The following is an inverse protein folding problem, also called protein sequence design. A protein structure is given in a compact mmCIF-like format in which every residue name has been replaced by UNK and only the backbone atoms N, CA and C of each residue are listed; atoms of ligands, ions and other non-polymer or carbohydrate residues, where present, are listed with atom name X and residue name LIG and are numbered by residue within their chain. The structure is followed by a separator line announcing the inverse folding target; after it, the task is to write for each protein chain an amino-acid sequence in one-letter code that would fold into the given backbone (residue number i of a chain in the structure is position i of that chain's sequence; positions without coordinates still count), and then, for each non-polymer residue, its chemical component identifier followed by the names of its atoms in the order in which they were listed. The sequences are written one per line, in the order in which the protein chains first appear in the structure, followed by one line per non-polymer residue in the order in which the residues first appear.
data_IF_704356392191
#
_entry.id   IF_704356392191
#
_cell.length_a   1.000
_cell.length_b   1.000
_cell.length_c   1.000
_cell.angle_alpha   90.00
_cell.angle_beta   90.00
_cell.angle_gamma   90.00
#
_symmetry.space_group_name_H-M   'P 1'
#
loop_
_entity.id
_entity.type
_entity.pdbx_description
1 polymer ?
#
# COMPACT_ATOMS: atom_id res chain seq x y z
N UNK A 1 0.71 -14.11 -17.57
CA UNK A 1 1.40 -14.68 -16.94
C UNK A 1 3.03 -14.54 -16.97
N UNK A 2 3.95 -14.52 -16.31
CA UNK A 2 5.03 -14.56 -16.33
C UNK A 2 5.72 -13.31 -16.66
N UNK A 3 5.23 -11.68 -16.65
CA UNK A 3 5.08 -10.80 -16.80
C UNK A 3 5.96 -10.01 -15.23
N UNK A 4 5.76 -11.10 -13.98
CA UNK A 4 5.90 -10.45 -12.89
C UNK A 4 6.51 -11.70 -11.96
N UNK A 5 7.15 -11.25 -11.87
CA UNK A 5 7.83 -12.43 -10.71
C UNK A 5 7.72 -11.60 -8.71
N UNK A 6 7.04 -12.45 -7.98
CA UNK A 6 7.05 -11.49 -6.51
C UNK A 6 8.58 -11.74 -5.97
N UNK A 7 9.02 -10.63 -5.30
CA UNK A 7 10.52 -10.16 -4.64
C UNK A 7 10.12 -10.56 -3.07
N UNK A 8 10.82 -11.89 -2.63
CA UNK A 8 10.70 -12.26 -0.92
C UNK A 8 11.85 -12.23 -0.75
N UNK A 9 12.49 -11.00 0.17
CA UNK A 9 14.18 -11.12 0.55
C UNK A 9 13.96 -10.74 1.97
N UNK A 10 15.36 -10.59 2.31
CA UNK A 10 15.16 -9.80 4.38
C UNK A 10 14.09 -8.57 4.24
N UNK A 11 14.50 -7.85 2.97
CA UNK A 11 14.08 -6.21 3.27
C UNK A 11 12.40 -6.56 3.02
N UNK A 12 11.88 -6.71 2.22
CA UNK A 12 10.71 -7.11 1.93
C UNK A 12 10.02 -8.04 3.03
N UNK A 13 10.54 -8.95 3.49
CA UNK A 13 9.66 -9.96 4.86
C UNK A 13 9.54 -8.58 5.88
N UNK A 14 11.42 -7.90 6.56
CA UNK A 14 11.29 -6.80 7.61
C UNK A 14 9.64 -5.84 7.09
N UNK A 15 9.86 -5.20 6.01
CA UNK A 15 8.69 -4.11 5.35
C UNK A 15 7.29 -5.36 6.16
N UNK A 16 6.95 -6.40 5.51
CA UNK A 16 5.63 -7.51 6.05
C UNK A 16 5.41 -7.37 7.22
N UNK A 17 6.29 -7.87 8.05
CA UNK A 17 6.52 -7.73 9.65
C UNK A 17 5.97 -6.54 10.08
N UNK A 18 6.62 -5.33 9.68
CA UNK A 18 5.99 -4.31 9.82
C UNK A 18 4.61 -3.83 9.93
N UNK A 19 4.32 -3.98 8.60
CA UNK A 19 2.50 -3.86 8.17
C UNK A 19 2.21 -4.74 9.02
N UNK A 20 2.23 -5.71 9.35
CA UNK A 20 1.28 -6.75 9.92
C UNK A 20 0.97 -6.19 11.87
N UNK A 21 2.31 -5.84 12.11
CA UNK A 21 2.11 -5.37 13.40
C UNK A 21 1.35 -4.03 13.57
N UNK A 22 1.51 -2.74 12.50
CA UNK A 22 0.64 -2.12 12.25
C UNK A 22 -0.65 -2.08 12.31
N UNK A 23 -1.06 -3.07 11.67
CA UNK A 23 -2.92 -3.54 10.96
C UNK A 23 -3.06 -3.58 12.68
N UNK A 24 -2.63 -4.46 13.55
CA UNK A 24 -2.89 -4.86 14.67
C UNK A 24 -3.55 -3.31 15.47
N UNK A 25 -2.59 -2.66 15.27
CA UNK A 25 -2.39 -1.26 16.25
C UNK A 25 -3.41 -0.49 15.93
N UNK A 26 -3.53 -0.56 14.17
CA UNK A 26 -4.56 0.75 13.61
C UNK A 26 -6.17 0.27 13.58
N UNK A 27 -6.23 -1.16 13.76
CA UNK A 27 -7.83 -1.91 13.94
C UNK A 27 -8.45 -1.62 15.62
N UNK A 28 -9.37 -0.97 15.43
CA UNK A 28 -10.32 -0.87 16.71
C UNK A 28 -11.82 -1.49 16.87
N UNK A 29 -12.58 -1.70 17.17
CA UNK A 29 -13.65 -1.82 17.46
C UNK A 29 -13.93 -2.65 16.15
N UNK A 30 -15.35 -1.98 15.47
CA UNK A 30 -15.52 -2.54 13.97
C UNK A 30 -14.77 -2.02 13.12
N UNK A 31 -13.95 -1.69 13.35
CA UNK A 31 -12.53 -0.82 12.49
C UNK A 31 -11.87 -1.92 12.21
N UNK A 32 -11.88 -2.52 11.03
CA UNK A 32 -10.53 -3.22 10.39
C UNK A 32 -9.42 -2.63 9.61
N UNK A 33 -8.65 -2.54 9.45
CA UNK A 33 -7.35 -1.97 8.94
C UNK A 33 -6.55 -2.92 8.52
N UNK A 34 -5.95 -3.14 7.02
CA UNK A 34 -5.28 -3.89 5.97
C UNK A 34 -4.36 -3.15 5.48
N UNK A 35 -3.08 -3.64 5.63
CA UNK A 35 -1.91 -2.72 4.52
C UNK A 35 -0.99 -3.59 4.28
N UNK A 36 -0.78 -3.61 2.71
CA UNK A 36 0.08 -4.43 2.12
C UNK A 36 1.11 -3.73 1.49
N UNK A 37 2.28 -4.54 1.20
CA UNK A 37 3.32 -4.25 0.66
C UNK A 37 3.64 -4.98 0.06
N UNK A 38 3.85 -5.11 -2.27
CA UNK A 38 4.28 -6.20 -2.76
C UNK A 38 5.13 -5.92 -3.72
N UNK A 39 6.34 -6.53 -3.65
CA UNK A 39 7.32 -5.97 -4.83
C UNK A 39 7.48 -7.05 -5.84
N UNK A 40 7.73 -6.63 -7.05
CA UNK A 40 7.89 -7.55 -8.07
C UNK A 40 8.62 -6.92 -9.04
N UNK A 41 9.38 -7.97 -9.72
CA UNK A 41 10.49 -7.92 -10.74
C UNK A 41 9.72 -7.85 -12.25
N UNK A 42 10.00 -6.72 -12.59
CA UNK A 42 9.13 -6.93 -13.95
C UNK A 42 9.94 -7.97 -15.37
N UNK A 43 9.67 -8.50 -16.11
CA UNK A 43 10.03 -9.21 -16.83
C UNK A 43 9.69 -9.39 -17.88
N UNK A 44 8.72 -7.92 -18.46
CA UNK A 44 8.09 -7.93 -19.77
C UNK A 44 7.59 -6.51 -19.22
N UNK A 45 8.41 -5.93 -20.60
CA UNK A 45 7.99 -4.42 -20.23
C UNK A 45 6.38 -3.97 -20.45
N UNK A 46 5.55 -5.00 -21.49
CA UNK A 46 4.09 -5.13 -21.72
C UNK A 46 3.22 -4.90 -20.89
N UNK A 47 3.91 -4.86 -18.89
CA UNK A 47 3.15 -5.12 -18.21
C UNK A 47 2.12 -3.63 -18.22
N UNK A 48 0.92 -4.10 -17.84
CA UNK A 48 -0.26 -3.40 -17.29
C UNK A 48 -0.40 -3.58 -15.78
N UNK A 49 -1.40 -2.17 -15.74
CA UNK A 49 -1.56 -2.16 -13.79
C UNK A 49 -2.47 -3.14 -13.66
N UNK A 50 -3.35 -4.23 -14.78
CA UNK A 50 -3.85 -5.36 -13.83
C UNK A 50 -2.79 -6.15 -13.78
N UNK A 51 -1.99 -6.33 -14.43
CA UNK A 51 -1.13 -7.42 -14.34
C UNK A 51 -0.29 -7.38 -13.27
N UNK A 52 -0.51 -6.17 -12.65
CA UNK A 52 0.69 -6.54 -11.42
C UNK A 52 -0.57 -7.01 -9.98
N UNK A 53 -2.11 -6.23 -10.40
CA UNK A 53 -3.07 -6.70 -9.65
C UNK A 53 -3.28 -8.30 -9.21
N UNK A 54 -3.76 -9.09 -10.90
CA UNK A 54 -3.70 -10.17 -11.16
C UNK A 54 -2.02 -11.30 -10.44
N UNK A 55 -1.36 -10.04 -10.21
CA UNK A 55 -0.04 -11.25 -9.52
C UNK A 55 -0.30 -11.10 -8.00
N UNK A 56 -0.97 -10.28 -7.53
CA UNK A 56 -0.94 -10.07 -6.21
C UNK A 56 -2.17 -10.71 -5.58
N UNK A 57 -3.13 -11.08 -6.28
CA UNK A 57 -4.40 -11.20 -6.36
C UNK A 57 -5.33 -11.90 -6.97
N UNK A 58 -5.64 -13.11 -6.37
CA UNK A 58 -6.13 -13.85 -7.50
C UNK A 58 -8.10 -13.80 -7.96
N UNK A 59 -8.25 -12.60 -7.55
CA UNK A 59 -9.57 -12.22 -8.01
C UNK A 59 -9.53 -10.16 -7.09
N UNK A 60 -10.22 -10.19 -8.09
CA UNK A 60 -10.78 -8.24 -7.93
C UNK A 60 -11.48 -7.42 -8.43
N UNK A 61 -11.61 -6.41 -7.95
CA UNK A 61 -12.86 -5.82 -8.78
C UNK A 61 -12.13 -4.88 -10.24
N UNK A 62 -12.61 -5.17 -11.15
CA UNK A 62 -12.74 -4.06 -12.68
C UNK A 62 -12.03 -2.81 -12.12
N UNK A 63 -10.43 -2.79 -12.79
CA UNK A 63 -10.53 -1.62 -12.48
C UNK A 63 -11.04 0.07 -13.37
N UNK A 64 -11.80 0.38 -12.68
CA UNK A 64 -12.64 1.49 -13.32
C UNK A 64 -11.99 3.08 -13.18
N UNK A 65 -10.39 3.03 -12.40
CA UNK A 65 -10.28 4.20 -11.70
C UNK A 65 -8.65 4.29 -12.26
N UNK A 66 -7.77 4.76 -12.97
CA UNK A 66 -6.96 5.34 -12.73
C UNK A 66 -6.14 6.20 -13.25
N UNK A 67 -5.14 7.06 -12.65
CA UNK A 67 -4.48 8.38 -12.47
C UNK A 67 -3.04 8.06 -11.77
N UNK A 68 -2.96 9.05 -13.11
CA UNK A 68 -0.99 9.23 -12.40
C UNK A 68 -1.26 10.25 -11.49
N UNK A 69 0.21 10.19 -10.27
CA UNK A 69 -0.29 10.47 -9.39
C UNK A 69 1.29 11.38 -8.87
N UNK A 70 1.39 12.84 -8.19
CA UNK A 70 2.99 13.35 -7.39
C UNK A 70 2.82 12.04 -6.59
N UNK A 71 4.45 12.31 -5.80
CA UNK A 71 4.75 12.01 -4.79
C UNK A 71 3.98 12.20 -3.38
N UNK A 72 3.96 13.54 -3.60
CA UNK A 72 3.13 14.24 -2.49
C UNK A 72 1.79 13.89 -2.20
N UNK A 73 0.52 13.82 -3.41
CA UNK A 73 -0.47 13.23 -3.28
C UNK A 73 -0.31 11.98 -2.92
N UNK A 74 0.83 10.75 -3.11
CA UNK A 74 0.67 9.38 -2.53
C UNK A 74 0.85 9.40 -0.99
N UNK A 75 1.21 10.16 -1.09
CA UNK A 75 2.29 10.17 0.35
C UNK A 75 1.05 10.63 0.95
N UNK A 76 0.53 11.79 1.06
CA UNK A 76 -1.09 12.56 1.37
C UNK A 76 -1.97 11.41 1.53
N UNK A 77 -2.17 10.16 0.54
CA UNK A 77 -3.06 9.02 0.03
C UNK A 77 -2.85 8.11 1.25
N UNK A 78 -1.74 7.82 1.39
CA UNK A 78 -1.15 6.75 2.26
C UNK A 78 -1.15 6.55 3.71
N UNK A 79 -0.84 8.61 3.82
CA UNK A 79 -1.01 8.55 5.53
C UNK A 79 -2.52 9.14 5.58
N UNK A 80 -3.42 9.29 5.10
CA UNK A 80 -4.78 9.23 5.34
C UNK A 80 -5.34 8.17 6.05
N UNK A 81 -4.72 6.57 5.46
CA UNK A 81 -4.98 5.56 6.36
C UNK A 81 -4.07 5.53 7.41
N UNK A 82 -2.82 5.75 7.47
CA UNK A 82 -1.95 5.59 8.69
C UNK A 82 -2.09 6.23 9.78
N UNK A 83 -2.87 7.79 9.36
CA UNK A 83 -3.48 8.37 10.34
C UNK A 83 -4.62 8.41 11.54
N UNK A 84 -5.44 7.35 10.66
CA UNK A 84 -7.04 6.66 11.12
C UNK A 84 -7.67 7.59 11.86
N UNK A 85 -8.50 8.15 11.08
CA UNK A 85 -9.46 8.65 11.57
C UNK A 85 -9.99 8.33 12.56
N UNK A 86 -9.26 9.72 13.83
CA UNK A 86 -9.41 9.61 15.42
C UNK A 86 -11.35 9.94 15.46
N UNK A 87 -12.08 9.89 14.84
CA UNK A 87 -13.46 9.78 14.87
C UNK A 87 -13.91 8.83 15.29
N UNK A 88 -12.68 7.52 15.33
CA UNK A 88 -13.73 5.86 15.38
C UNK A 88 -12.57 5.38 16.80
N UNK A 89 -11.96 6.19 17.50
CA UNK A 89 -11.02 6.48 18.57
C UNK A 89 -11.98 6.81 19.93
N UNK A 90 -11.61 6.12 20.88
CA UNK A 90 -12.01 6.71 21.81
C UNK A 90 -10.72 7.19 22.94
N UNK A 91 -11.45 7.60 23.72
CA UNK A 91 -10.22 8.73 24.79
C UNK A 91 -9.30 7.46 25.16
N UNK A 92 -9.57 5.78 25.23
CA UNK A 92 -8.87 5.03 25.70
C UNK A 92 -7.61 4.24 24.84
N UNK A 93 -8.47 4.21 23.48
CA UNK A 93 -7.88 3.77 22.40
C UNK A 93 -7.17 4.72 21.68
N UNK A 94 -6.74 5.25 22.30
CA UNK A 94 -5.63 7.06 21.24
C UNK A 94 -4.31 6.49 21.46
N UNK A 95 -3.84 6.29 20.18
CA UNK A 95 -2.67 6.15 19.84
C UNK A 95 -2.16 7.74 19.74
N UNK A 96 -0.82 7.87 20.30
CA UNK A 96 -0.56 9.13 20.88
C UNK A 96 0.36 9.45 19.47
N UNK A 97 -0.03 11.10 19.25
CA UNK A 97 0.36 11.83 17.95
C UNK A 97 2.65 10.88 17.70
N UNK A 98 2.95 10.89 18.61
CA UNK A 98 4.39 10.91 18.65
C UNK A 98 4.40 9.30 18.04
N UNK A 99 3.51 7.94 18.62
CA UNK A 99 3.87 6.79 17.88
C UNK A 99 3.30 7.36 16.46
N UNK A 100 2.14 7.41 15.73
CA UNK A 100 1.68 7.73 14.85
C UNK A 100 2.50 8.23 13.64
N UNK A 101 3.80 9.18 14.01
CA UNK A 101 4.40 9.72 13.26
C UNK A 101 5.87 9.08 13.30
N UNK A 102 5.79 8.20 14.03
CA UNK A 102 6.98 7.23 14.29
C UNK A 102 6.84 5.95 12.84
N UNK A 103 5.55 5.52 13.32
CA UNK A 103 5.58 4.47 12.29
C UNK A 103 5.48 4.37 11.15
N UNK A 104 4.36 6.17 10.52
CA UNK A 104 4.43 6.62 9.41
C UNK A 104 6.22 7.23 8.69
N UNK A 105 7.02 7.19 9.48
CA UNK A 105 8.69 7.66 8.99
C UNK A 105 9.67 5.88 9.26
N UNK A 106 8.81 5.17 9.35
CA UNK A 106 9.46 3.70 9.90
C UNK A 106 8.77 3.05 8.58
N UNK A 107 7.73 3.23 8.41
CA UNK A 107 7.09 2.66 7.26
C UNK A 107 7.86 3.00 6.03
N UNK A 108 7.86 4.47 5.41
CA UNK A 108 8.89 5.01 4.24
C UNK A 108 9.78 4.48 4.48
N UNK A 109 10.80 4.43 5.51
CA UNK A 109 12.53 3.83 5.68
C UNK A 109 11.96 2.66 5.45
N UNK A 110 11.03 1.68 5.92
CA UNK A 110 11.30 0.10 5.23
C UNK A 110 11.00 -0.08 3.96
N UNK A 111 9.80 1.03 3.38
CA UNK A 111 10.05 0.55 1.57
C UNK A 111 10.83 1.43 0.84
N UNK A 112 11.61 2.27 1.53
CA UNK A 112 13.05 2.83 0.46
C UNK A 112 13.92 1.79 0.48
N UNK A 113 13.85 0.76 1.82
CA UNK A 113 15.13 -0.31 1.50
C UNK A 113 14.59 -1.19 0.43
N UNK A 114 13.57 -1.45 0.32
CA UNK A 114 13.20 -2.82 -1.02
C UNK A 114 12.64 -1.41 -1.97
N UNK A 115 12.36 -0.41 -2.54
CA UNK A 115 12.44 0.20 -3.75
C UNK A 115 12.31 1.75 -3.29
N UNK A 116 13.21 2.43 -4.08
CA UNK A 116 13.58 3.46 -3.91
C UNK A 116 12.51 4.43 -4.78
N UNK A 117 11.41 4.95 -4.01
CA UNK A 117 10.55 5.57 -4.59
C UNK A 117 9.94 6.61 -5.28
N UNK A 118 11.30 7.49 -4.87
CA UNK A 118 11.63 9.27 -5.50
C UNK A 118 10.93 9.64 -6.51
N UNK A 119 11.58 8.52 -7.38
CA UNK A 119 11.79 8.89 -8.96
C UNK A 119 10.72 8.28 -9.74
N UNK A 120 9.58 7.13 -8.57
CA UNK A 120 8.59 6.29 -9.43
C UNK A 120 7.99 7.18 -10.18
N UNK A 121 7.42 6.38 -11.05
CA UNK A 121 6.03 6.43 -11.84
C UNK A 121 5.06 5.99 -10.74
N UNK A 122 4.39 6.87 -10.28
CA UNK A 122 2.77 6.29 -9.46
C UNK A 122 1.83 6.47 -9.89
N UNK A 123 1.02 5.55 -10.06
CA UNK A 123 -0.50 5.44 -10.50
C UNK A 123 -1.29 5.45 -9.52
N UNK A 124 -2.04 5.73 -8.94
CA UNK A 124 -3.89 4.99 -8.29
C UNK A 124 -4.35 4.78 -8.86
N UNK A 125 -5.14 3.68 -8.31
CA UNK A 125 -6.23 2.98 -8.97
C UNK A 125 -7.46 3.26 -8.23
N UNK A 126 -8.77 3.00 -8.48
CA UNK A 126 -9.76 2.80 -7.67
C UNK A 126 -9.61 1.98 -6.41
N UNK A 127 -10.08 2.89 -5.46
CA UNK A 127 -9.71 2.47 -3.96
C UNK A 127 -11.33 1.16 -3.43
N UNK A 128 -11.36 0.31 -4.46
CA UNK A 128 -12.17 -0.49 -4.02
C UNK A 128 -11.29 -1.66 -4.87
N UNK A 129 -10.15 -1.58 -5.51
CA UNK A 129 -9.34 -2.90 -6.22
C UNK A 129 -7.87 -2.96 -4.76
N UNK A 130 -7.63 -3.89 -4.47
CA UNK A 130 -8.48 -5.28 -5.47
C UNK A 130 -9.95 -5.73 -4.60
N UNK A 131 -10.07 -4.95 -3.10
CA UNK A 131 -11.31 -5.42 -2.66
C UNK A 131 -12.22 -4.82 -2.87
N UNK A 132 -13.57 -5.47 -2.82
CA UNK A 132 -15.28 -5.14 -2.68
C UNK A 132 -15.36 -4.46 -1.49
N UNK A 133 -16.26 -3.48 -1.70
CA UNK A 133 -17.12 -3.65 -0.43
C UNK A 133 -16.03 -2.67 1.25
N UNK A 134 -15.01 -1.66 0.47
CA UNK A 134 -14.18 -1.08 1.44
C UNK A 134 -14.97 -0.22 1.95
N UNK A 135 -15.00 0.70 2.84
CA UNK A 135 -15.26 1.86 3.41
C UNK A 135 -14.23 3.10 3.37
N UNK A 136 -13.10 3.12 3.14
CA UNK A 136 -12.16 3.48 2.62
C UNK A 136 -11.14 2.79 2.51
N UNK A 137 -9.88 3.75 1.68
CA UNK A 137 -8.40 3.12 1.25
C UNK A 137 -8.04 3.58 0.26
N UNK A 138 -6.56 2.89 -0.56
CA UNK A 138 -5.88 3.41 -1.50
C UNK A 138 -5.51 2.05 -2.10
N UNK A 139 -5.04 2.23 -3.43
CA UNK A 139 -4.15 1.32 -4.27
C UNK A 139 -3.50 2.28 -4.68
N UNK A 140 -2.02 1.78 -4.97
CA UNK A 140 -1.02 2.70 -5.73
C UNK A 140 -0.30 1.54 -6.53
N UNK A 141 0.08 1.60 -7.40
CA UNK A 141 1.59 0.76 -8.18
C UNK A 141 2.66 1.87 -8.46
N UNK A 142 4.02 1.46 -8.04
CA UNK A 142 5.11 2.77 -8.23
C UNK A 142 5.72 1.82 -9.04
N UNK A 143 5.91 1.78 -10.12
CA UNK A 143 6.97 1.82 -11.31
C UNK A 143 8.23 2.66 -11.43
N UNK A 144 9.45 1.37 -11.34
CA UNK A 144 10.74 2.12 -11.07
C UNK A 144 11.24 2.66 -12.15
N UNK A 145 12.02 4.21 -12.64
CA UNK A 145 12.16 4.42 -13.88
C UNK A 145 12.18 3.89 -14.89
N UNK A 146 13.35 2.82 -14.58
CA UNK A 146 13.87 1.97 -15.55
C UNK A 146 12.87 0.89 -16.00
N UNK A 147 11.41 0.46 -15.33
CA UNK A 147 10.39 -0.44 -15.15
C UNK A 147 11.14 -1.95 -15.34
N UNK A 148 12.25 -2.21 -14.05
CA UNK A 148 12.66 -3.10 -13.88
C UNK A 148 11.77 -3.84 -12.98
N UNK A 149 11.19 -3.30 -12.02
CA UNK A 149 10.47 -3.65 -10.38
C UNK A 149 9.51 -2.63 -10.54
N UNK A 150 8.40 -3.55 -9.96
CA UNK A 150 7.39 -2.24 -9.19
C UNK A 150 7.01 -2.77 -7.74
N UNK A 151 6.36 -1.79 -7.12
CA UNK A 151 5.43 -1.80 -6.01
C UNK A 151 4.49 -1.23 -5.77
N UNK A 152 3.54 -2.24 -4.97
CA UNK A 152 2.09 -1.92 -4.86
C UNK A 152 2.01 -1.79 -3.43
N UNK A 153 1.51 -0.73 -3.42
CA UNK A 153 0.26 -0.72 -1.94
C UNK A 153 -0.77 -0.65 -1.87
N UNK A 154 -1.16 -1.32 -1.35
CA UNK A 154 -2.71 -1.15 -1.21
C UNK A 154 -3.18 -1.21 1.00
N UNK A 155 -4.06 -0.20 1.01
CA UNK A 155 -4.43 0.11 2.39
C UNK A 155 -6.02 -0.19 2.23
N UNK A 156 -6.81 -0.12 3.51
CA UNK A 156 -7.96 0.18 3.13
C UNK A 156 -8.52 -0.59 4.29
N UNK A 157 -9.77 0.08 4.80
CA UNK A 157 -10.54 0.10 5.84
C UNK A 157 -11.94 -0.76 6.19
N UNK A 158 -12.49 -1.68 6.71
CA UNK A 158 -13.10 -2.12 6.35
C UNK A 158 -14.61 -1.72 7.68
N UNK A 159 -15.60 -1.93 7.75
CA UNK A 159 -16.53 -1.88 9.11
C UNK A 159 -17.53 -2.84 9.15
#
# INVERSE_FOLDING_TARGET
MGNLQRIENFETNRLEGFLEAAQHIFTRGDLEVTLEALLFEILNNDVTDEDVIHAAYSTFNAIDYQAERSLDEMLSGVHSILNIDRRFWTSDDWVPKMVENNLRERFWQLVKCCFDYTDAKIVELGNNVPYVNISGGFTYILYAPDMSKCLLLVGNTSD
#
